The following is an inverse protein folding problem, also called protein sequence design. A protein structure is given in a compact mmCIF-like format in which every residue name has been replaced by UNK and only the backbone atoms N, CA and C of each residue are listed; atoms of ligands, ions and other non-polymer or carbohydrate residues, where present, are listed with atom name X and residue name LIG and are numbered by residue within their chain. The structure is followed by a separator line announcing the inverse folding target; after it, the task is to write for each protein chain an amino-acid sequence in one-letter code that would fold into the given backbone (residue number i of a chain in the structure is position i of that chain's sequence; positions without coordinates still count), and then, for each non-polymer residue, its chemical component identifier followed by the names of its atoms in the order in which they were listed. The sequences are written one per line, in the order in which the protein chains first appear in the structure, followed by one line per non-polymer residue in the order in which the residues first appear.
data_IF_910496253318
#
_entry.id   IF_910496253318
#
_cell.length_a   1.000
_cell.length_b   1.000
_cell.length_c   1.000
_cell.angle_alpha   90.00
_cell.angle_beta   90.00
_cell.angle_gamma   90.00
#
_symmetry.space_group_name_H-M   'P 1'
#
loop_
_entity.id
_entity.type
_entity.pdbx_description
1 polymer ?
#
# COMPACT_ATOMS: atom_id res chain seq x y z
N UNK A 1 -29.70 21.47 34.59
CA UNK A 1 -30.53 21.65 33.07
C UNK A 1 -28.71 20.90 32.48
N UNK A 2 -28.76 19.87 31.70
CA UNK A 2 -27.71 19.37 31.30
C UNK A 2 -27.44 19.51 29.90
N UNK A 3 -26.04 19.73 29.46
CA UNK A 3 -25.50 20.61 28.45
C UNK A 3 -25.21 18.87 28.19
N UNK A 4 -26.09 18.34 26.94
CA UNK A 4 -25.18 17.19 26.37
C UNK A 4 -24.42 18.08 25.02
N UNK A 5 -23.18 17.35 25.25
CA UNK A 5 -22.02 17.88 24.35
C UNK A 5 -21.81 16.75 23.44
N UNK A 6 -22.47 16.82 21.82
CA UNK A 6 -21.95 16.24 20.56
C UNK A 6 -20.33 16.13 20.09
N UNK A 7 -19.72 15.17 20.54
CA UNK A 7 -18.66 15.15 20.11
C UNK A 7 -18.37 14.59 18.49
N UNK A 8 -18.34 15.56 17.84
CA UNK A 8 -18.15 15.38 16.37
C UNK A 8 -16.75 14.84 16.31
N UNK A 9 -16.68 13.53 16.37
CA UNK A 9 -15.33 12.70 15.66
C UNK A 9 -15.15 13.14 14.87
N UNK A 10 -14.40 14.17 14.36
CA UNK A 10 -13.13 14.67 12.98
C UNK A 10 -13.15 13.12 12.90
N UNK A 11 -12.86 12.29 11.49
CA UNK A 11 -12.29 11.17 10.86
C UNK A 11 -10.43 12.00 11.40
N UNK A 12 -9.82 11.07 11.79
CA UNK A 12 -8.46 11.36 11.39
C UNK A 12 -7.84 11.36 10.05
N UNK A 13 -7.06 12.37 9.40
CA UNK A 13 -6.61 12.30 8.17
C UNK A 13 -6.12 11.17 7.77
N UNK A 14 -5.90 10.74 6.65
CA UNK A 14 -5.43 9.76 6.22
C UNK A 14 -3.56 9.72 6.20
N UNK A 15 -3.17 8.56 6.37
CA UNK A 15 -1.72 8.60 6.26
C UNK A 15 -1.01 8.45 4.90
N UNK A 16 0.11 9.59 5.12
CA UNK A 16 0.60 9.41 3.84
C UNK A 16 0.71 8.09 2.95
N UNK A 17 1.21 7.95 2.05
CA UNK A 17 2.30 6.69 1.11
C UNK A 17 3.29 6.25 1.53
N UNK A 18 3.45 6.23 3.33
CA UNK A 18 4.49 5.86 3.37
C UNK A 18 4.26 4.98 4.63
N UNK A 19 4.72 3.59 4.32
CA UNK A 19 4.57 3.04 5.82
C UNK A 19 3.46 2.43 6.13
N UNK A 20 2.97 2.03 5.29
CA UNK A 20 0.93 1.85 4.69
C UNK A 20 1.36 0.26 5.39
N UNK A 21 0.20 -0.08 6.20
CA UNK A 21 -0.19 -1.58 6.57
C UNK A 21 -1.18 -1.84 5.46
N UNK A 22 -0.74 -3.43 5.56
CA UNK A 22 -2.09 -4.37 4.69
C UNK A 22 -3.28 -3.57 5.45
N UNK A 23 -4.25 -3.55 4.43
CA UNK A 23 -5.41 -3.11 5.14
C UNK A 23 -5.84 -1.70 5.24
N UNK A 24 -4.72 -0.68 5.53
CA UNK A 24 -4.80 0.65 5.51
C UNK A 24 -5.01 1.10 4.62
N UNK A 25 -5.97 2.58 5.11
CA UNK A 25 -6.04 3.45 3.66
C UNK A 25 -5.30 4.21 3.66
N UNK A 26 -4.32 4.94 2.67
CA UNK A 26 -3.35 6.32 2.56
C UNK A 26 -3.61 7.07 1.13
N UNK A 27 -3.19 8.10 1.44
CA UNK A 27 -3.22 9.07 0.65
C UNK A 27 -2.27 9.27 -0.13
N UNK A 28 -1.92 8.87 -1.41
CA UNK A 28 -0.57 8.97 -1.91
C UNK A 28 -0.76 10.35 -3.05
N UNK A 29 -0.54 11.18 -2.39
CA UNK A 29 -0.34 12.35 -3.28
C UNK A 29 -1.60 12.76 -4.87
N UNK A 30 -2.76 12.26 -4.43
CA UNK A 30 -3.71 12.22 -5.10
C UNK A 30 -5.24 11.11 -5.02
N UNK A 31 -4.59 10.26 -5.80
CA UNK A 31 -5.47 8.88 -5.19
C UNK A 31 -5.45 8.29 -3.37
N UNK A 32 -6.69 8.03 -2.98
CA UNK A 32 -6.58 7.14 -2.08
C UNK A 32 -6.20 5.49 -2.46
N UNK A 33 -5.68 4.87 -1.56
CA UNK A 33 -5.28 3.71 -2.05
C UNK A 33 -5.29 2.76 -0.88
N UNK A 34 -5.79 1.75 -0.83
CA UNK A 34 -5.75 0.67 0.40
C UNK A 34 -4.60 -0.98 -0.43
N UNK A 35 -3.85 -1.31 -0.06
CA UNK A 35 -3.61 -2.33 -0.14
C UNK A 35 -3.95 -3.75 0.36
N UNK A 36 -4.47 -4.39 0.36
CA UNK A 36 -5.54 -5.41 0.27
C UNK A 36 -4.90 -6.98 0.52
N UNK A 37 -3.76 -7.10 -0.39
CA UNK A 37 -3.12 -8.75 -0.30
C UNK A 37 -1.78 -8.74 -0.84
N UNK A 38 -0.98 -9.52 0.20
CA UNK A 38 0.32 -9.83 -0.92
C UNK A 38 -0.24 -10.62 -1.80
N UNK A 39 -0.32 -10.85 -3.36
CA UNK A 39 -0.09 -11.83 -4.04
C UNK A 39 0.98 -12.75 -4.47
N UNK A 40 1.88 -11.82 -4.20
CA UNK A 40 3.19 -12.89 -3.86
C UNK A 40 4.25 -11.81 -4.13
N UNK A 41 4.80 -12.71 -2.29
CA UNK A 41 6.44 -12.21 -2.34
C UNK A 41 7.69 -13.36 -2.29
N UNK A 42 8.40 -13.28 -3.94
CA UNK A 42 8.85 -14.21 -3.94
C UNK A 42 10.60 -13.57 -4.13
N UNK A 43 10.48 -12.49 -3.67
CA UNK A 43 12.17 -11.70 -2.86
C UNK A 43 12.92 -12.81 -2.55
N UNK A 44 14.49 -12.19 -2.75
CA UNK A 44 15.42 -13.12 -2.62
C UNK A 44 15.50 -12.69 -0.87
N UNK A 45 15.37 -13.90 -0.43
CA UNK A 45 15.80 -13.58 1.43
C UNK A 45 17.19 -13.21 1.49
N UNK A 46 17.10 -11.91 2.24
CA UNK A 46 18.49 -10.73 2.27
C UNK A 46 19.79 -12.20 3.09
N UNK A 47 19.62 -13.25 3.70
CA UNK A 47 20.47 -14.69 3.68
C UNK A 47 20.65 -15.51 2.87
N UNK A 48 20.08 -15.61 1.88
CA UNK A 48 20.26 -16.79 0.54
C UNK A 48 20.95 -15.85 -0.56
N UNK A 49 21.32 -17.17 -1.54
CA UNK A 49 21.73 -16.73 -2.45
C UNK A 49 20.51 -17.54 -3.52
N UNK A 50 20.27 -16.24 -4.68
CA UNK A 50 19.00 -16.16 -5.20
C UNK A 50 19.84 -16.46 -6.85
N UNK A 51 18.90 -17.31 -7.78
CA UNK A 51 19.66 -17.30 -9.27
C UNK A 51 18.69 -16.37 -10.13
N UNK A 52 17.26 -16.40 -9.49
CA UNK A 52 16.23 -15.56 -10.05
C UNK A 52 16.25 -14.63 -9.19
N UNK A 53 15.50 -13.83 -10.30
CA UNK A 53 14.97 -11.94 -9.53
C UNK A 53 13.51 -12.47 -9.04
N UNK A 54 13.44 -12.13 -7.33
CA UNK A 54 12.50 -12.07 -6.78
C UNK A 54 11.59 -10.65 -7.22
N UNK A 55 10.27 -11.23 -7.29
CA UNK A 55 9.52 -10.45 -6.73
C UNK A 55 8.23 -9.61 -5.90
N UNK A 56 7.43 -8.80 -5.97
CA UNK A 56 6.73 -8.72 -4.83
C UNK A 56 5.28 -7.89 -5.83
N UNK A 57 4.30 -8.92 -5.64
CA UNK A 57 3.10 -8.49 -6.43
C UNK A 57 1.72 -8.05 -5.22
N UNK A 58 1.50 -7.05 -5.10
CA UNK A 58 0.06 -6.34 -3.99
C UNK A 58 -0.88 -6.23 -5.09
N UNK A 59 -2.20 -6.44 -4.20
CA UNK A 59 -3.59 -6.28 -4.89
C UNK A 59 -3.78 -5.08 -4.17
N UNK A 60 -4.47 -3.55 -5.20
CA UNK A 60 -4.20 -2.42 -4.56
C UNK A 60 -6.23 -2.40 -4.54
N UNK A 61 -6.48 -1.58 -4.03
CA UNK A 61 -8.12 -0.73 -4.08
C UNK A 61 -7.92 0.56 -4.24
N UNK A 62 -8.49 0.85 -5.21
CA UNK A 62 -8.50 2.63 -5.73
C UNK A 62 -10.06 3.07 -5.22
N UNK A 63 -9.97 3.98 -4.23
CA UNK A 63 -11.09 4.60 -3.97
C UNK A 63 -11.28 5.80 -4.74
N UNK A 64 -11.89 5.92 -5.86
CA UNK A 64 -12.20 7.12 -6.47
C UNK A 64 -13.23 7.85 -5.71
N UNK A 65 -13.10 9.34 -5.79
CA UNK A 65 -13.70 10.86 -5.88
C UNK A 65 -15.14 10.48 -5.34
N UNK A 66 -15.99 9.33 -6.10
CA UNK A 66 -16.78 8.90 -6.21
C UNK A 66 -17.66 8.17 -5.08
N UNK A 67 -16.37 7.25 -4.33
CA UNK A 67 -16.83 6.42 -3.33
C UNK A 67 -16.44 5.05 -4.29
N UNK A 68 -16.25 4.70 -5.69
CA UNK A 68 -16.31 4.02 -6.10
C UNK A 68 -14.64 3.21 -5.92
N UNK A 69 -14.86 1.65 -5.72
CA UNK A 69 -13.65 1.07 -5.72
C UNK A 69 -13.08 0.06 -6.53
N UNK A 70 -11.92 0.42 -7.10
CA UNK A 70 -11.90 -0.19 -8.23
C UNK A 70 -10.39 -1.15 -7.86
N UNK A 71 -10.18 -2.17 -8.02
CA UNK A 71 -9.24 -3.25 -8.11
C UNK A 71 -8.15 -2.86 -9.18
N UNK A 72 -6.33 -2.92 -8.51
CA UNK A 72 -5.80 -3.06 -9.32
C UNK A 72 -4.52 -3.75 -9.32
N UNK A 73 -3.50 -4.31 -9.49
CA UNK A 73 -2.10 -4.93 -8.91
C UNK A 73 -1.05 -3.50 -8.83
N UNK A 74 -0.33 -3.74 -8.37
CA UNK A 74 0.91 -3.56 -8.50
C UNK A 74 2.45 -4.34 -8.60
N UNK A 75 3.87 -4.24 -8.89
CA UNK A 75 4.32 -5.01 -8.81
C UNK A 75 6.17 -4.17 -8.43
N UNK A 76 6.41 -4.86 -7.16
CA UNK A 76 7.25 -3.83 -6.71
C UNK A 76 8.51 -3.06 -7.68
N UNK A 77 8.82 -1.80 -7.31
CA UNK A 77 9.95 -1.10 -8.56
C UNK A 77 8.95 -0.85 -10.05
N UNK A 78 8.20 -1.63 -10.07
CA UNK A 78 7.42 -1.07 -11.22
C UNK A 78 6.39 -0.41 -11.81
N UNK A 79 6.49 0.80 -12.65
CA UNK A 79 5.21 1.79 -12.70
C UNK A 79 3.84 1.22 -12.93
N UNK A 80 2.88 1.93 -12.32
CA UNK A 80 1.45 1.19 -12.98
C UNK A 80 0.66 2.44 -13.63
N UNK A 81 0.05 2.28 -14.17
CA UNK A 81 -0.81 3.35 -14.74
C UNK A 81 -2.00 3.59 -13.90
N UNK A 82 -2.34 4.94 -13.42
CA UNK A 82 -3.44 4.64 -12.19
C UNK A 82 -4.40 6.07 -12.78
N UNK A 83 -5.18 6.37 -13.10
CA UNK A 83 -6.13 7.48 -13.14
C UNK A 83 -4.70 8.02 -14.33
N UNK A 84 -4.59 9.50 -14.10
CA UNK A 84 -3.72 10.04 -14.95
C UNK A 84 -2.20 10.07 -15.09
N UNK A 85 -1.68 9.27 -14.10
CA UNK A 85 -0.82 9.30 -13.47
C UNK A 85 0.22 7.93 -13.59
N UNK A 86 1.29 7.76 -12.99
CA UNK A 86 1.99 6.43 -13.09
C UNK A 86 1.97 6.24 -11.41
N UNK A 87 1.99 5.39 -11.15
CA UNK A 87 1.62 4.34 -9.50
C UNK A 87 2.66 3.95 -9.14
N UNK A 88 3.24 3.93 -8.29
CA UNK A 88 4.71 2.82 -7.93
C UNK A 88 4.66 2.28 -6.32
N UNK A 89 4.76 1.22 -6.49
CA UNK A 89 4.98 0.50 -4.98
C UNK A 89 7.02 0.74 -5.01
N UNK A 90 7.18 1.52 -3.97
CA UNK A 90 8.25 2.04 -3.70
C UNK A 90 9.53 1.16 -3.00
N UNK A 91 8.73 0.57 -2.19
CA UNK A 91 8.91 -0.19 -1.03
C UNK A 91 8.54 -1.55 -0.16
N UNK A 92 8.82 -2.40 0.00
CA UNK A 92 8.14 -3.60 1.23
C UNK A 92 8.62 -3.54 2.32
N UNK A 93 8.20 -3.78 3.19
CA UNK A 93 9.12 -4.12 4.46
C UNK A 93 8.10 -5.14 5.70
N UNK A 94 8.66 -6.05 6.03
CA UNK A 94 10.12 -6.27 6.30
C UNK A 94 10.77 -6.76 5.15
N UNK A 95 12.43 -6.86 4.66
CA UNK A 95 13.17 -7.71 3.98
C UNK A 95 12.77 -9.33 4.33
N UNK A 96 12.86 -9.93 3.03
CA UNK A 96 12.31 -11.46 3.24
C UNK A 96 13.77 -12.32 4.11
N UNK A 97 13.42 -12.99 5.20
CA UNK A 97 14.42 -14.02 5.53
C UNK A 97 13.98 -15.63 5.45
N UNK A 98 15.19 -16.40 5.23
CA UNK A 98 14.58 -17.69 5.50
C UNK A 98 14.26 -18.09 6.62
N UNK A 99 14.48 -17.84 7.94
CA UNK A 99 14.17 -18.12 9.12
C UNK A 99 13.13 -17.71 9.89
N UNK A 100 12.23 -16.61 9.36
CA UNK A 100 10.90 -15.62 9.76
C UNK A 100 10.11 -16.06 8.61
N UNK A 101 8.78 -16.38 8.62
CA UNK A 101 7.81 -16.39 8.64
C UNK A 101 7.36 -15.14 8.67
N UNK A 102 6.89 -14.05 7.57
CA UNK A 102 6.10 -13.08 7.56
C UNK A 102 4.17 -13.48 7.47
N UNK A 103 4.09 -12.50 8.50
CA UNK A 103 2.15 -12.78 8.52
C UNK A 103 1.61 -11.57 7.70
N UNK A 104 0.52 -11.37 7.44
CA UNK A 104 -0.43 -9.85 6.69
C UNK A 104 -0.09 -8.75 7.55
N UNK A 105 -0.17 -8.41 8.89
CA UNK A 105 0.33 -7.58 10.10
C UNK A 105 1.97 -7.13 10.04
N UNK A 106 2.90 -7.99 9.22
CA UNK A 106 3.71 -7.38 9.38
C UNK A 106 4.38 -6.45 8.29
N UNK A 107 3.68 -6.72 7.47
CA UNK A 107 3.60 -6.03 6.32
C UNK A 107 3.70 -4.29 6.16
N UNK A 108 4.45 -3.72 5.40
CA UNK A 108 4.33 -2.25 5.54
C UNK A 108 5.28 -1.66 3.84
N UNK A 109 4.34 -0.77 3.27
CA UNK A 109 4.08 -0.52 1.78
C UNK A 109 4.86 0.71 1.94
N UNK A 110 5.74 0.78 0.81
CA UNK A 110 5.60 2.69 0.12
C UNK A 110 5.17 2.88 -0.89
N UNK A 111 4.45 3.65 -1.28
CA UNK A 111 3.74 4.17 -2.75
C UNK A 111 4.39 5.55 -2.83
N UNK A 112 4.58 5.63 -3.77
CA UNK A 112 4.55 7.00 -4.69
C UNK A 112 3.48 7.32 -6.02
N UNK A 113 2.75 8.35 -5.93
CA UNK A 113 2.21 8.87 -7.07
C UNK A 113 2.44 9.85 -8.07
N UNK A 114 2.97 9.90 -9.32
CA UNK A 114 3.17 10.41 -10.29
C UNK A 114 2.35 10.92 -11.13
N UNK A 115 1.18 12.28 -11.44
CA UNK A 115 -0.21 12.52 -11.76
C UNK A 115 -0.04 14.31 -11.68
N UNK A 116 -1.29 14.43 -12.61
CA UNK A 116 -0.94 16.05 -12.73
C UNK A 116 -0.51 16.56 -13.57
N UNK A 117 -0.15 16.64 -14.81
CA UNK A 117 0.22 17.32 -15.96
C UNK A 117 -0.94 17.87 -16.55
#
# INVERSE_FOLDING_TARGET
MALSACATTAAAPLPDGSDVALGERAYVDGPIVQPVEVVEDSRCPMNARCVWAGRVRVKMIWIRGNGEKQPFEVTLGEPTHLADGQFTLESVRPEKRTNIKLTPSDYRFSFRFAGGL
#
